data_IF_652836906337
#
_entry.id   IF_652836906337
#
_cell.length_a   1.000
_cell.length_b   1.000
_cell.length_c   1.000
_cell.angle_alpha   90.00
_cell.angle_beta   90.00
_cell.angle_gamma   90.00
#
_symmetry.space_group_name_H-M   'P 1'
#
loop_
_entity.id
_entity.type
_entity.pdbx_description
1 polymer ?
#
# COMPACT_ATOMS: atom_id res chain seq x y z
N UNK A 1 29.46 -13.80 -7.68
CA UNK A 1 29.42 -14.63 -6.55
C UNK A 1 28.59 -13.49 -5.64
N UNK A 2 27.99 -13.87 -4.70
CA UNK A 2 27.83 -12.48 -3.49
C UNK A 2 28.99 -12.55 -2.47
N UNK A 3 29.42 -11.18 -2.39
CA UNK A 3 30.38 -10.78 -1.40
C UNK A 3 29.78 -10.16 -0.13
N UNK A 4 30.72 -10.28 0.89
CA UNK A 4 30.32 -9.28 1.98
C UNK A 4 30.70 -7.45 1.84
N UNK A 5 29.54 -6.87 1.71
CA UNK A 5 30.22 -5.17 2.41
C UNK A 5 30.67 -4.46 3.08
N UNK A 6 31.37 -3.57 2.81
CA UNK A 6 31.98 -3.28 4.38
C UNK A 6 30.79 -2.75 4.84
N UNK A 7 31.94 -2.06 5.83
CA UNK A 7 30.59 -1.65 7.14
C UNK A 7 30.36 -0.34 6.89
N UNK A 8 31.32 0.50 6.49
CA UNK A 8 31.02 1.48 6.19
C UNK A 8 29.83 1.87 5.05
N UNK A 9 29.69 0.33 4.28
CA UNK A 9 28.83 0.49 2.95
C UNK A 9 27.72 0.17 3.67
N UNK A 10 27.90 -0.88 4.47
CA UNK A 10 26.64 -0.99 5.31
C UNK A 10 25.83 0.34 6.29
N UNK A 11 26.42 1.19 6.78
CA UNK A 11 25.80 1.83 7.78
C UNK A 11 25.31 3.21 6.72
N UNK A 12 26.04 3.61 5.21
CA UNK A 12 25.50 3.93 3.85
C UNK A 12 24.02 3.35 3.84
N UNK A 13 23.93 2.33 3.62
CA UNK A 13 23.04 1.60 3.06
C UNK A 13 21.78 1.44 3.83
N UNK A 14 21.87 1.50 5.15
CA UNK A 14 21.07 1.12 6.01
C UNK A 14 20.71 2.74 6.57
N UNK A 15 21.33 3.48 6.32
CA UNK A 15 21.03 5.05 6.62
C UNK A 15 19.84 5.72 5.55
N UNK A 16 20.54 5.21 4.59
CA UNK A 16 19.87 6.13 3.17
C UNK A 16 18.59 5.08 3.09
N UNK A 17 18.09 3.61 4.01
CA UNK A 17 16.89 3.12 3.42
C UNK A 17 15.99 3.66 4.58
N UNK A 18 16.54 3.42 5.75
CA UNK A 18 16.02 3.83 7.11
C UNK A 18 15.14 5.38 7.37
N UNK A 19 16.30 5.85 6.71
CA UNK A 19 16.04 7.84 7.38
C UNK A 19 16.18 8.47 6.06
N UNK A 20 16.79 8.09 4.68
CA UNK A 20 16.82 8.57 3.53
C UNK A 20 18.10 9.76 3.50
N UNK A 21 18.60 9.73 4.86
CA UNK A 21 20.10 10.99 4.71
C UNK A 21 21.72 9.62 5.10
N UNK A 22 22.10 11.05 5.43
CA UNK A 22 24.06 10.37 5.76
C UNK A 22 23.74 9.53 7.19
N UNK A 23 24.45 8.64 7.33
CA UNK A 23 24.60 8.00 8.67
C UNK A 23 24.71 9.23 9.43
N UNK A 24 24.64 8.89 11.07
CA UNK A 24 24.55 9.76 12.37
C UNK A 24 26.16 9.21 12.77
N UNK A 25 26.69 9.67 14.09
CA UNK A 25 28.19 9.67 14.43
C UNK A 25 28.21 8.48 14.80
N UNK A 26 27.17 7.75 15.51
CA UNK A 26 27.13 6.68 16.39
C UNK A 26 26.66 5.19 15.41
N UNK A 27 26.11 5.38 14.48
CA UNK A 27 26.20 4.49 13.20
C UNK A 27 27.71 4.25 12.47
N UNK A 28 28.46 5.62 12.80
CA UNK A 28 29.45 5.78 11.83
C UNK A 28 30.57 4.90 12.39
N UNK A 29 30.84 5.16 13.84
CA UNK A 29 31.62 4.77 14.74
C UNK A 29 31.87 3.59 14.71
N UNK A 30 30.23 2.66 14.90
CA UNK A 30 30.51 1.59 15.05
C UNK A 30 30.63 0.37 13.65
N UNK A 31 30.73 1.58 12.52
CA UNK A 31 31.24 1.12 11.21
C UNK A 31 32.75 1.18 11.16
N UNK A 32 33.00 2.34 11.58
CA UNK A 32 34.54 2.69 11.84
C UNK A 32 35.22 1.64 12.47
N UNK A 33 35.09 1.23 13.63
CA UNK A 33 35.73 0.13 15.02
C UNK A 33 35.49 -1.25 14.23
N UNK A 34 34.77 -1.49 12.86
CA UNK A 34 34.49 -2.86 12.43
C UNK A 34 33.64 -3.40 13.32
N UNK A 35 32.48 -2.49 13.85
CA UNK A 35 31.36 -4.04 14.75
C UNK A 35 30.03 -3.96 14.26
N UNK A 36 29.80 -2.71 12.97
CA UNK A 36 28.26 -3.01 12.69
C UNK A 36 27.76 -4.10 12.01
N UNK A 37 28.49 -5.17 11.64
CA UNK A 37 28.06 -6.36 11.23
C UNK A 37 27.76 -7.43 11.89
N UNK A 38 28.12 -7.43 13.11
CA UNK A 38 27.47 -8.18 14.63
C UNK A 38 26.03 -8.12 14.65
N UNK A 39 26.06 -9.68 14.22
CA UNK A 39 24.09 -9.42 14.21
C UNK A 39 23.46 -8.30 15.65
N UNK A 40 24.21 -8.56 16.87
CA UNK A 40 23.69 -7.58 17.86
C UNK A 40 23.80 -6.87 18.07
N UNK A 41 25.38 -5.89 17.42
CA UNK A 41 25.33 -4.22 16.94
C UNK A 41 24.58 -3.84 15.95
N UNK A 42 24.14 -4.95 15.23
CA UNK A 42 23.39 -4.47 13.99
C UNK A 42 21.94 -3.55 14.26
N UNK A 43 21.61 -5.25 15.41
CA UNK A 43 19.79 -5.32 15.85
C UNK A 43 19.93 -3.88 16.67
N UNK A 44 21.05 -3.62 17.16
CA UNK A 44 20.63 -2.44 18.23
C UNK A 44 20.39 -1.45 17.44
N UNK A 45 21.69 -0.79 16.45
CA UNK A 45 21.70 -0.26 15.65
C UNK A 45 20.19 0.38 14.51
N UNK A 46 19.89 -0.92 14.02
CA UNK A 46 18.70 -0.92 13.44
C UNK A 46 17.03 -0.16 14.11
N UNK A 47 17.29 -0.92 15.42
CA UNK A 47 16.21 -0.77 16.19
C UNK A 47 16.48 1.00 16.88
N UNK A 48 17.63 1.10 17.43
CA UNK A 48 17.67 2.79 17.27
C UNK A 48 17.62 3.96 16.42
N UNK A 49 17.30 3.03 15.30
CA UNK A 49 17.11 4.09 13.86
C UNK A 49 16.22 3.91 13.67
N UNK A 50 15.10 3.28 13.87
CA UNK A 50 13.51 2.91 14.10
C UNK A 50 12.66 3.52 14.64
N UNK A 51 12.99 3.00 16.11
CA UNK A 51 12.91 4.44 17.04
C UNK A 51 12.81 6.12 16.92
N UNK A 52 13.92 6.46 16.06
CA UNK A 52 14.23 7.93 15.77
C UNK A 52 13.11 8.60 14.77
N UNK A 53 12.62 10.12 15.23
CA UNK A 53 11.80 10.71 13.90
C UNK A 53 12.10 10.24 12.39
N UNK A 54 13.13 10.64 12.31
CA UNK A 54 13.91 9.99 11.23
C UNK A 54 13.49 8.88 10.02
N UNK A 55 13.27 8.10 10.87
CA UNK A 55 12.22 6.88 10.45
C UNK A 55 10.87 7.10 9.31
N UNK A 56 10.43 8.31 9.91
CA UNK A 56 9.30 8.54 8.99
C UNK A 56 9.26 9.09 7.83
N UNK A 57 11.02 9.00 7.58
CA UNK A 57 11.24 8.65 6.10
C UNK A 57 11.11 7.58 5.03
N UNK A 58 11.05 6.75 6.40
CA UNK A 58 10.82 4.88 5.40
C UNK A 58 9.39 5.42 5.10
N UNK A 59 8.21 5.80 5.59
CA UNK A 59 6.89 5.83 5.35
C UNK A 59 6.42 6.22 4.23
N UNK A 60 7.67 7.70 3.84
CA UNK A 60 7.59 8.73 2.53
C UNK A 60 7.51 7.93 1.69
N UNK A 61 9.13 7.30 1.55
CA UNK A 61 9.61 7.30 0.58
C UNK A 61 9.69 5.33 0.53
N UNK A 62 9.76 4.82 1.77
CA UNK A 62 9.96 3.39 0.66
C UNK A 62 8.52 2.71 0.93
N UNK A 63 7.59 3.21 1.93
CA UNK A 63 5.31 2.55 1.79
C UNK A 63 5.18 3.31 0.49
N UNK A 64 5.57 4.81 0.17
CA UNK A 64 5.07 5.56 -0.56
C UNK A 64 5.33 5.25 -2.06
N UNK A 65 6.09 4.35 -2.12
CA UNK A 65 7.10 3.49 -3.35
C UNK A 65 6.54 1.90 -3.28
N UNK A 66 6.39 1.50 -2.63
CA UNK A 66 6.06 0.14 -2.67
C UNK A 66 4.28 0.15 -2.67
N UNK A 67 3.68 1.10 -1.93
CA UNK A 67 2.34 0.69 -2.20
C UNK A 67 1.28 1.79 -3.43
N UNK A 68 2.45 2.44 -3.76
CA UNK A 68 2.47 3.16 -4.61
C UNK A 68 1.23 4.76 -4.46
N UNK A 69 1.32 4.95 -3.24
CA UNK A 69 0.94 6.31 -2.66
C UNK A 69 1.11 7.68 -3.28
N UNK A 70 2.23 7.43 -4.13
CA UNK A 70 2.59 8.88 -4.96
C UNK A 70 1.59 8.91 -5.70
N UNK A 71 1.33 7.66 -6.74
CA UNK A 71 0.47 7.99 -7.39
C UNK A 71 -0.91 8.94 -7.09
N UNK A 72 -1.02 8.94 -6.00
CA UNK A 72 -2.63 8.72 -5.26
C UNK A 72 -3.31 10.84 -5.69
N UNK A 73 -2.01 11.28 -5.24
CA UNK A 73 -2.47 12.91 -5.82
C UNK A 73 -3.06 13.09 -7.51
N UNK A 74 -2.57 12.11 -8.37
CA UNK A 74 -2.82 12.38 -9.88
C UNK A 74 -3.86 11.25 -10.47
N UNK A 75 -4.68 10.63 -8.55
CA UNK A 75 -6.01 10.28 -9.05
C UNK A 75 -6.95 11.11 -10.13
N UNK A 76 -7.87 10.81 -10.51
CA UNK A 76 -8.92 11.50 -11.55
C UNK A 76 -10.21 10.54 -11.45
N UNK A 77 -10.49 10.31 -10.40
CA UNK A 77 -11.95 9.69 -10.73
C UNK A 77 -13.12 10.59 -11.61
N UNK A 78 -14.30 9.42 -11.96
CA UNK A 78 -15.00 10.25 -12.87
C UNK A 78 -15.55 11.50 -11.77
N UNK A 79 -16.14 12.53 -12.11
CA UNK A 79 -16.79 13.40 -11.25
C UNK A 79 -18.39 13.67 -11.35
N UNK A 80 -19.17 12.46 -12.38
CA UNK A 80 -20.25 12.46 -12.48
C UNK A 80 -20.67 11.62 -11.90
N UNK A 81 -19.53 10.38 -11.68
CA UNK A 81 -20.14 9.14 -11.04
C UNK A 81 -19.74 9.47 -9.17
N UNK A 82 -18.48 9.94 -8.95
CA UNK A 82 -18.17 9.81 -8.04
C UNK A 82 -17.70 11.48 -7.30
N UNK A 83 -19.08 12.17 -7.64
CA UNK A 83 -19.04 13.86 -7.23
C UNK A 83 -18.22 14.15 -5.89
N UNK A 84 -18.46 13.32 -4.62
CA UNK A 84 -17.76 12.81 -3.43
C UNK A 84 -16.04 13.30 -3.16
N UNK A 85 -15.57 13.00 -4.48
CA UNK A 85 -14.06 12.69 -4.67
C UNK A 85 -13.22 13.96 -5.20
N UNK A 86 -12.73 14.75 -4.07
CA UNK A 86 -11.99 16.12 -4.01
C UNK A 86 -10.78 15.82 -3.42
N UNK A 87 -9.99 17.07 -3.34
CA UNK A 87 -8.74 17.19 -3.06
C UNK A 87 -8.64 16.25 -1.60
N UNK A 88 -9.44 17.39 -0.64
CA UNK A 88 -9.33 16.68 0.94
C UNK A 88 -10.10 14.89 0.86
N UNK A 89 -10.68 14.38 0.21
CA UNK A 89 -10.62 12.95 0.67
C UNK A 89 -9.47 12.26 -0.25
N UNK A 90 -8.59 12.99 -1.18
CA UNK A 90 -7.83 11.98 -2.37
C UNK A 90 -6.02 12.29 -0.94
N UNK A 91 -6.41 13.06 -0.16
CA UNK A 91 -5.57 13.40 0.63
C UNK A 91 -5.36 12.75 1.62
N UNK A 92 -6.84 12.57 2.48
CA UNK A 92 -7.17 11.99 3.42
C UNK A 92 -6.80 10.43 3.48
N UNK A 93 -7.32 9.59 2.24
CA UNK A 93 -6.80 8.27 1.77
C UNK A 93 -5.42 8.37 2.13
N UNK A 94 -4.49 9.02 1.89
CA UNK A 94 -3.13 8.87 1.59
C UNK A 94 -2.75 9.10 3.12
N UNK A 95 -3.03 10.01 3.74
CA UNK A 95 -2.46 9.91 4.82
C UNK A 95 -2.86 8.76 5.97
N UNK A 96 -4.62 8.03 5.31
CA UNK A 96 -4.70 7.12 6.65
C UNK A 96 -3.85 5.96 6.33
N UNK A 97 -3.36 5.93 4.65
CA UNK A 97 -2.61 4.88 4.66
C UNK A 97 -0.54 5.13 5.31
N UNK A 98 -0.53 6.11 5.18
CA UNK A 98 1.10 6.73 5.82
C UNK A 98 0.76 6.52 7.34
N UNK A 99 -0.41 7.09 8.04
CA UNK A 99 -0.33 6.78 9.38
C UNK A 99 -0.56 5.68 9.86
N UNK A 100 -1.53 4.65 9.47
CA UNK A 100 -1.40 2.98 9.56
C UNK A 100 -0.08 2.45 9.33
N UNK A 101 0.53 2.90 8.41
CA UNK A 101 1.67 2.05 8.30
C UNK A 101 3.25 2.39 9.01
N UNK A 102 2.94 3.84 9.69
CA UNK A 102 3.97 4.31 10.57
C UNK A 102 3.44 3.88 12.20
N UNK A 103 2.02 3.57 12.27
CA UNK A 103 2.03 2.84 13.65
C UNK A 103 2.16 1.19 13.89
N UNK A 104 2.16 0.73 12.66
CA UNK A 104 3.43 -0.47 12.80
C UNK A 104 4.37 -0.47 13.18
N UNK A 105 5.23 0.57 12.57
CA UNK A 105 6.71 0.60 12.39
C UNK A 105 7.16 0.87 13.74
N UNK A 106 6.42 2.35 14.13
CA UNK A 106 6.85 2.76 15.35
C UNK A 106 6.25 1.73 16.81
N UNK A 107 5.04 1.15 16.58
CA UNK A 107 5.08 0.01 17.89
C UNK A 107 5.62 -1.12 17.42
N UNK A 108 6.30 -1.56 16.76
CA UNK A 108 6.99 -2.74 16.58
C UNK A 108 5.41 -4.00 16.51
N UNK A 109 5.21 -3.73 15.64
CA UNK A 109 3.84 -4.38 15.49
C UNK A 109 4.17 -5.78 14.44
N UNK A 110 3.85 -7.07 14.51
CA UNK A 110 3.89 -7.98 13.60
C UNK A 110 3.35 -7.52 12.22
N UNK A 111 3.85 -7.76 11.19
CA UNK A 111 3.95 -7.89 9.51
C UNK A 111 2.66 -7.96 9.60
N UNK A 112 1.80 -9.19 9.48
CA UNK A 112 1.07 -9.42 9.36
C UNK A 112 -0.68 -8.69 9.03
N UNK A 113 -0.30 -7.45 10.11
CA UNK A 113 -1.15 -6.60 10.74
C UNK A 113 -1.36 -5.32 9.88
N UNK A 114 -0.47 -5.26 8.59
CA UNK A 114 -1.15 -4.96 7.27
C UNK A 114 -1.67 -5.54 6.88
N UNK A 115 -2.35 -6.96 6.99
CA UNK A 115 -3.55 -7.47 6.45
C UNK A 115 -4.86 -7.69 6.78
N UNK A 116 -4.52 -7.77 8.69
CA UNK A 116 -5.84 -7.99 9.56
C UNK A 116 -5.54 -7.18 10.66
N UNK A 117 -5.41 -5.62 10.72
CA UNK A 117 -5.61 -5.13 11.50
C UNK A 117 -7.10 -4.45 11.67
N UNK A 118 -7.61 -4.55 12.50
CA UNK A 118 -9.22 -3.88 13.42
C UNK A 118 -9.02 -2.38 13.24
N UNK A 119 -8.22 -1.63 13.29
CA UNK A 119 -7.92 -0.18 13.00
C UNK A 119 -7.73 0.56 11.70
N UNK A 120 -7.88 1.64 11.97
CA UNK A 120 -7.56 2.50 10.72
C UNK A 120 -7.54 4.30 11.89
N UNK A 121 -6.79 4.91 10.89
CA UNK A 121 -7.00 6.53 11.15
C UNK A 121 -7.71 6.96 10.05
N UNK A 122 -8.66 7.61 10.68
CA UNK A 122 -9.61 8.79 10.23
C UNK A 122 -9.91 10.08 10.52
N UNK A 123 -9.93 11.02 9.85
CA UNK A 123 -10.46 12.47 10.23
C UNK A 123 -12.01 12.67 9.72
N UNK A 124 -12.89 13.77 10.15
CA UNK A 124 -14.24 14.04 9.51
C UNK A 124 -14.64 13.67 7.98
N UNK A 125 -13.88 13.74 7.44
CA UNK A 125 -13.83 13.73 5.56
C UNK A 125 -13.96 12.56 5.39
N UNK A 126 -12.46 11.65 6.05
CA UNK A 126 -12.31 9.93 5.44
C UNK A 126 -13.55 9.22 6.31
N UNK A 127 -13.76 10.01 7.80
CA UNK A 127 -14.98 8.79 8.51
C UNK A 127 -16.49 9.26 7.82
N UNK A 128 -16.09 10.18 7.56
CA UNK A 128 -18.09 10.67 6.64
C UNK A 128 -18.23 9.70 5.16
N UNK A 129 -17.02 9.80 4.20
CA UNK A 129 -17.01 8.86 3.53
C UNK A 129 -17.03 7.00 3.60
N UNK A 130 -16.49 6.56 5.05
CA UNK A 130 -16.51 5.06 5.05
C UNK A 130 -18.16 4.98 6.10
N UNK A 131 -18.95 6.47 6.46
CA UNK A 131 -19.74 6.11 7.00
C UNK A 131 -20.04 5.71 8.41
N UNK A 132 -18.26 6.23 8.69
CA UNK A 132 -18.10 6.09 10.43
C UNK A 132 -18.97 7.30 11.27
N UNK A 133 -19.85 7.21 12.34
CA UNK A 133 -20.65 8.66 12.88
C UNK A 133 -19.31 8.80 13.92
N UNK A 134 -20.08 10.24 14.41
CA UNK A 134 -18.96 10.58 15.46
C UNK A 134 -17.70 10.70 15.55
N UNK A 135 -17.31 11.32 14.29
CA UNK A 135 -15.73 11.83 13.96
C UNK A 135 -16.03 13.30 13.48
N UNK A 136 -15.29 14.24 14.08
CA UNK A 136 -15.04 15.76 14.01
C UNK A 136 -14.21 16.31 13.55
N UNK A 137 -14.17 17.63 13.09
CA UNK A 137 -12.33 18.25 12.95
C UNK A 137 -11.28 17.25 11.86
N UNK A 138 -10.79 18.14 11.45
CA UNK A 138 -9.24 17.62 10.25
C UNK A 138 -8.47 17.04 10.92
N UNK A 139 -8.08 16.54 12.26
CA UNK A 139 -7.26 15.68 12.52
C UNK A 139 -7.56 14.35 12.33
N UNK A 140 -6.76 13.27 12.27
CA UNK A 140 -6.35 12.30 11.79
C UNK A 140 -6.28 11.62 13.71
N UNK A 141 -7.36 10.72 13.74
CA UNK A 141 -7.32 9.43 15.12
C UNK A 141 -7.17 8.00 14.75
N UNK A 142 -6.25 7.60 15.18
CA UNK A 142 -7.60 6.04 15.12
C UNK A 142 -8.13 5.50 15.79
N UNK A 143 -9.23 5.10 15.14
CA UNK A 143 -10.67 4.08 15.39
C UNK A 143 -10.14 2.75 14.94
N UNK A 144 -10.93 1.82 16.03
CA UNK A 144 -11.01 0.68 15.93
C UNK A 144 -12.46 0.44 14.79
N UNK A 145 -12.46 -1.12 14.37
CA UNK A 145 -13.70 -1.33 12.87
C UNK A 145 -14.65 -1.74 13.44
N UNK A 146 -15.87 -1.47 13.37
CA UNK A 146 -16.65 -2.22 13.81
C UNK A 146 -17.24 -3.62 13.28
N UNK A 147 -16.88 -4.23 11.61
CA UNK A 147 -16.74 -5.00 10.97
C UNK A 147 -15.14 -5.34 10.00
N UNK A 148 -15.32 -6.55 9.49
CA UNK A 148 -13.94 -6.97 8.61
C UNK A 148 -14.08 -6.35 7.38
N UNK A 149 -14.83 -5.24 6.73
CA UNK A 149 -15.18 -4.60 5.34
C UNK A 149 -14.06 -3.82 5.04
N UNK A 150 -13.42 -3.29 6.33
CA UNK A 150 -12.10 -2.39 5.83
C UNK A 150 -10.64 -3.02 6.51
N UNK A 151 -10.83 -4.28 6.84
CA UNK A 151 -9.50 -4.25 7.72
C UNK A 151 -8.51 -4.45 7.19
N UNK A 152 -6.88 -3.95 7.54
CA UNK A 152 -5.47 -3.64 7.15
C UNK A 152 -6.16 -3.07 5.52
N UNK A 153 -4.72 -3.12 4.73
CA UNK A 153 -4.18 -2.19 3.67
C UNK A 153 -5.60 -2.46 2.99
N UNK A 154 -5.60 -3.30 2.22
CA UNK A 154 -6.75 -3.86 1.25
C UNK A 154 -8.25 -3.45 1.90
N UNK A 155 -8.44 -2.51 2.42
CA UNK A 155 -9.66 -1.92 3.16
C UNK A 155 -9.88 -0.54 2.57
N UNK A 156 -8.31 0.06 2.64
CA UNK A 156 -7.62 1.51 2.60
C UNK A 156 -8.09 2.11 1.24
N UNK A 157 -8.48 3.73 1.52
CA UNK A 157 -9.52 4.03 0.49
C UNK A 157 -7.93 4.73 -0.65
N UNK A 158 -7.06 4.77 -0.93
CA UNK A 158 -6.05 4.71 -1.43
C UNK A 158 -5.64 3.24 -1.91
N UNK A 159 -5.31 2.35 -1.41
CA UNK A 159 -5.11 1.28 -2.20
C UNK A 159 -6.65 1.21 -3.11
N UNK A 160 -7.74 0.60 -2.63
CA UNK A 160 -8.75 0.25 -3.35
C UNK A 160 -9.01 1.67 -4.40
N UNK A 161 -8.84 2.49 -4.73
CA UNK A 161 -8.83 3.90 -5.48
C UNK A 161 -7.46 3.56 -6.88
N UNK A 162 -6.47 3.62 -6.28
CA UNK A 162 -5.15 3.03 -6.56
C UNK A 162 -5.18 2.26 -7.86
N UNK A 163 -6.34 0.88 -7.08
CA UNK A 163 -6.58 -0.36 -7.74
C UNK A 163 -7.85 -0.53 -9.06
N UNK A 164 -8.59 0.87 -9.57
CA UNK A 164 -9.59 0.99 -9.89
C UNK A 164 -8.82 1.76 -11.04
N UNK A 165 -10.48 1.47 -12.42
CA UNK A 165 -10.54 3.09 -13.32
C UNK A 165 -11.23 3.89 -12.95
N UNK A 166 -10.90 5.32 -13.75
CA UNK A 166 -11.79 6.35 -13.10
C UNK A 166 -13.54 6.29 -12.81
N UNK A 167 -13.52 5.25 -13.82
CA UNK A 167 -15.49 4.98 -13.71
C UNK A 167 -15.59 3.68 -13.41
N UNK A 168 -15.19 2.76 -12.61
CA UNK A 168 -15.68 1.83 -11.87
C UNK A 168 -14.20 0.73 -11.31
N UNK A 169 -14.86 0.33 -10.19
CA UNK A 169 -13.75 -0.77 -9.84
C UNK A 169 -13.08 -1.57 -10.74
N UNK A 170 -12.17 -2.66 -10.66
CA UNK A 170 -11.04 -3.51 -10.97
C UNK A 170 -10.64 -4.28 -10.03
N UNK A 171 -11.05 -5.63 -10.23
CA UNK A 171 -10.91 -6.32 -9.23
C UNK A 171 -9.29 -7.34 -9.76
N UNK A 172 -9.19 -7.06 -11.55
CA UNK A 172 -8.16 -7.53 -11.69
C UNK A 172 -6.86 -6.57 -11.70
N UNK A 173 -6.80 -5.07 -12.03
CA UNK A 173 -5.59 -4.72 -11.35
C UNK A 173 -5.48 -4.58 -9.82
N UNK A 174 -6.76 -4.97 -9.19
CA UNK A 174 -6.43 -5.15 -7.60
C UNK A 174 -5.66 -6.59 -7.40
N UNK A 175 -5.84 -7.86 -7.99
CA UNK A 175 -5.35 -9.00 -7.90
C UNK A 175 -4.01 -8.65 -8.59
N UNK A 176 -3.49 -8.23 -9.62
CA UNK A 176 -2.38 -8.07 -10.26
C UNK A 176 -1.32 -7.02 -9.03
N UNK A 177 -1.68 -5.82 -8.15
CA UNK A 177 -1.47 -5.26 -7.57
C UNK A 177 -1.32 -5.65 -6.38
N UNK A 178 -1.72 -6.71 -5.48
CA UNK A 178 -1.27 -7.41 -4.78
C UNK A 178 -0.22 -8.86 -5.01
N UNK A 179 -0.34 -9.64 -6.44
CA UNK A 179 0.51 -10.48 -7.00
C UNK A 179 2.13 -9.60 -6.90
N UNK A 180 1.56 -8.68 -7.52
CA UNK A 180 3.44 -7.66 -8.01
C UNK A 180 3.69 -7.02 -6.44
N UNK A 181 2.79 -6.10 -5.78
CA UNK A 181 3.74 -5.80 -4.49
C UNK A 181 3.73 -6.09 -3.06
N UNK A 182 2.37 -7.51 -2.61
CA UNK A 182 2.63 -7.93 -1.89
C UNK A 182 3.61 -9.12 -2.05
N UNK A 183 3.36 -10.09 -3.14
CA UNK A 183 3.54 -11.47 -3.24
C UNK A 183 4.90 -11.60 -4.12
N UNK A 184 5.38 -10.26 -4.44
CA UNK A 184 6.88 -10.05 -5.32
C UNK A 184 6.60 -11.39 -6.76
N UNK A 185 5.08 -11.87 -7.19
CA UNK A 185 4.95 -12.71 -7.94
C UNK A 185 4.26 -11.90 -8.86
N UNK A 186 4.56 -11.07 -10.09
CA UNK A 186 4.18 -10.41 -11.09
C UNK A 186 3.22 -11.34 -11.88
N UNK A 187 1.75 -10.87 -12.58
CA UNK A 187 1.45 -12.14 -13.32
C UNK A 187 2.36 -11.99 -14.57
N UNK A 188 2.72 -12.95 -16.09
CA UNK A 188 2.68 -12.56 -17.18
C UNK A 188 2.23 -11.69 -17.63
N UNK A 189 2.58 -10.66 -18.60
CA UNK A 189 1.71 -9.80 -19.59
C UNK A 189 1.12 -10.58 -20.63
N UNK A 190 -0.18 -9.30 -20.49
CA UNK A 190 -1.53 -10.04 -21.19
C UNK A 190 -0.93 -10.42 -22.54
N UNK A 191 -1.91 -11.34 -23.69
CA UNK A 191 -1.51 -11.58 -24.78
C UNK A 191 -1.77 -10.57 -25.61
N UNK A 192 -1.18 -9.99 -26.46
CA UNK A 192 -1.85 -9.16 -27.70
C UNK A 192 -3.27 -9.62 -28.31
N UNK A 193 -3.95 -7.98 -28.46
CA UNK A 193 -5.45 -8.58 -28.83
C UNK A 193 -6.45 -9.45 -27.93
N UNK A 194 -6.25 -9.21 -26.38
CA UNK A 194 -7.02 -9.30 -25.56
C UNK A 194 -8.55 -8.82 -25.59
N UNK A 195 -9.76 -9.29 -26.07
CA UNK A 195 -10.97 -8.13 -26.08
C UNK A 195 -11.35 -7.71 -24.89
N UNK A 196 -11.63 -6.65 -24.50
CA UNK A 196 -12.13 -5.54 -23.56
C UNK A 196 -13.18 -6.84 -22.58
N UNK A 197 -13.84 -6.46 -21.42
CA UNK A 197 -14.58 -7.24 -20.60
C UNK A 197 -15.65 -6.54 -20.86
N UNK A 198 -17.05 -7.42 -21.76
CA UNK A 198 -17.99 -7.67 -22.03
C UNK A 198 -18.92 -7.17 -20.88
N UNK A 199 -19.18 -6.01 -20.46
CA UNK A 199 -20.04 -5.65 -19.28
C UNK A 199 -21.46 -5.10 -19.67
N UNK A 200 -22.34 -6.39 -21.06
CA UNK A 200 -23.82 -6.27 -21.73
C UNK A 200 -23.70 -7.47 -21.77
N UNK A 201 -24.98 -8.12 -21.39
CA UNK A 201 -25.84 -9.42 -21.23
C UNK A 201 -26.21 -9.73 -22.82
N UNK A 202 -26.58 -10.75 -23.49
CA UNK A 202 -27.17 -11.00 -24.60
C UNK A 202 -28.19 -10.66 -24.60
N UNK A 203 -28.85 -10.17 -23.26
CA UNK A 203 -30.05 -9.15 -23.63
C UNK A 203 -30.18 -7.70 -23.64
N UNK A 204 -28.89 -7.26 -23.05
CA UNK A 204 -28.67 -5.80 -23.47
C UNK A 204 -28.59 -5.01 -22.27
N UNK A 205 -28.90 -6.12 -21.38
CA UNK A 205 -28.67 -5.86 -19.43
C UNK A 205 -27.42 -5.43 -19.29
N UNK A 206 -27.24 -4.54 -18.11
CA UNK A 206 -26.44 -4.54 -18.01
C UNK A 206 -25.25 -5.72 -16.97
N UNK A 207 -24.32 -6.59 -17.18
CA UNK A 207 -23.62 -7.32 -16.19
C UNK A 207 -23.02 -6.55 -14.67
N UNK A 208 -23.58 -7.27 -14.12
CA UNK A 208 -22.40 -7.20 -12.28
C UNK A 208 -21.06 -7.66 -13.24
N UNK A 209 -19.84 -6.68 -12.13
CA UNK A 209 -18.23 -7.05 -12.61
C UNK A 209 -18.24 -8.37 -12.50
N UNK A 210 -18.98 -9.30 -11.78
CA UNK A 210 -18.70 -10.69 -10.71
C UNK A 210 -18.84 -10.77 -12.61
N UNK A 211 -20.17 -10.94 -12.79
CA UNK A 211 -20.91 -12.19 -13.80
C UNK A 211 -19.99 -11.93 -15.42
N UNK A 212 -19.63 -10.50 -15.64
CA UNK A 212 -18.36 -10.21 -16.52
C UNK A 212 -17.32 -10.55 -16.78
N UNK A 213 -16.84 -11.08 -15.32
CA UNK A 213 -15.54 -12.15 -15.35
C UNK A 213 -15.87 -13.38 -15.17
N UNK A 214 -16.89 -13.74 -14.59
CA UNK A 214 -17.06 -15.35 -14.43
C UNK A 214 -17.36 -15.46 -16.16
N UNK A 215 -18.18 -15.30 -17.09
CA UNK A 215 -17.89 -15.49 -18.17
C UNK A 215 -16.43 -15.10 -18.96
N UNK A 216 -15.64 -14.17 -19.19
CA UNK A 216 -14.70 -13.70 -19.60
C UNK A 216 -13.83 -15.27 -19.14
N UNK A 217 -13.99 -15.47 -18.17
CA UNK A 217 -12.86 -16.75 -17.39
C UNK A 217 -13.12 -18.36 -18.01
N UNK A 218 -14.44 -18.11 -18.05
CA UNK A 218 -15.31 -19.29 -18.89
C UNK A 218 -14.26 -19.59 -19.85
N UNK A 219 -13.75 -18.33 -20.77
CA UNK A 219 -12.97 -18.79 -21.59
C UNK A 219 -11.42 -19.36 -21.44
N UNK A 220 -11.06 -20.39 -22.24
CA UNK A 220 -9.98 -21.25 -21.70
C UNK A 220 -8.07 -20.52 -22.09
N UNK A 221 -8.32 -19.44 -22.67
CA UNK A 221 -7.02 -18.59 -23.21
C UNK A 221 -7.14 -17.81 -22.39
N UNK A 222 -8.21 -17.03 -21.73
CA UNK A 222 -8.68 -15.99 -20.82
C UNK A 222 -8.68 -16.85 -19.15
N UNK A 223 -9.17 -17.70 -18.74
CA UNK A 223 -8.88 -18.45 -18.03
C UNK A 223 -7.17 -18.76 -17.53
N UNK A 224 -6.06 -19.43 -18.54
CA UNK A 224 -4.96 -19.22 -18.21
C UNK A 224 -4.26 -18.17 -17.25
N UNK A 225 -4.74 -17.34 -17.56
CA UNK A 225 -3.79 -16.14 -16.50
C UNK A 225 -4.84 -15.67 -15.41
N UNK A 226 -6.03 -15.53 -15.59
CA UNK A 226 -6.98 -15.36 -14.15
C UNK A 226 -7.56 -16.57 -13.76
N UNK A 227 -6.70 -17.93 -13.78
CA UNK A 227 -6.60 -18.34 -12.70
C UNK A 227 -5.83 -17.86 -11.46
N UNK A 228 -4.80 -17.13 -11.78
CA UNK A 228 -3.64 -16.47 -10.62
C UNK A 228 -4.33 -15.41 -9.29
N UNK A 229 -5.69 -14.68 -10.67
CA UNK A 229 -5.58 -13.41 -10.22
C UNK A 229 -7.22 -13.46 -9.97
#
# INVERSE_FOLDING_TARGET
APYRISDLELASRLSFFLWSSVPDDELLDAAIDGTLHQPEVLEAQTRRMLAHARADALVENFAGQWLYLRNVPALTPDEDLFPDFGAALREAFQQETELFFESILHEDRGVLEFLTADYTFVNERLARHYGIPNIYGSHFRRITLVDDTRRGLLGHGSILTLTSYATRTSPVLRGKWILENLLSSPPPPPPPNVPALDETSDDGRPRSMREAMEQHRANPVCASCHKLM
#
